data_IF_942976669039
#
_entry.id   IF_942976669039
#
_cell.length_a   1.000
_cell.length_b   1.000
_cell.length_c   1.000
_cell.angle_alpha   90.00
_cell.angle_beta   90.00
_cell.angle_gamma   90.00
#
_symmetry.space_group_name_H-M   'P 1'
#
loop_
_entity.id
_entity.type
_entity.pdbx_description
1 polymer ?
#
# COMPACT_ATOMS: atom_id res chain seq x y z
N UNK A 1 6.06 26.49 -39.12
CA UNK A 1 5.51 26.61 -38.36
C UNK A 1 6.25 26.15 -37.24
N UNK A 2 7.25 26.78 -36.35
CA UNK A 2 8.49 26.23 -35.28
C UNK A 2 7.39 26.90 -33.94
N UNK A 3 7.73 26.17 -33.48
CA UNK A 3 7.46 26.29 -31.88
C UNK A 3 8.90 25.60 -30.87
N UNK A 4 9.43 27.23 -30.27
CA UNK A 4 10.05 27.00 -29.78
C UNK A 4 10.34 26.30 -28.14
N UNK A 5 11.27 25.78 -27.93
CA UNK A 5 11.58 25.22 -26.48
C UNK A 5 11.32 25.73 -25.48
N UNK A 6 11.30 26.27 -24.15
CA UNK A 6 11.51 26.57 -23.29
C UNK A 6 12.21 26.10 -21.91
N UNK A 7 13.01 26.74 -21.18
CA UNK A 7 14.41 26.36 -20.24
C UNK A 7 14.30 26.28 -19.45
N UNK A 8 14.71 25.36 -18.51
CA UNK A 8 15.58 25.41 -17.27
C UNK A 8 15.00 26.56 -16.04
N UNK A 9 15.01 26.54 -14.65
CA UNK A 9 15.64 25.34 -14.11
C UNK A 9 15.19 25.11 -12.55
N UNK A 10 15.63 24.84 -11.44
CA UNK A 10 15.56 23.52 -10.37
C UNK A 10 15.67 24.68 -9.29
N UNK A 11 14.90 23.95 -7.71
CA UNK A 11 15.37 24.59 -6.55
C UNK A 11 15.04 23.43 -5.55
N UNK A 12 15.84 23.06 -4.93
CA UNK A 12 16.32 22.49 -3.64
C UNK A 12 15.34 21.97 -2.63
N UNK A 13 15.84 20.27 -2.83
CA UNK A 13 15.92 19.39 -1.43
C UNK A 13 16.28 19.75 -0.40
N UNK A 14 15.95 20.20 0.37
CA UNK A 14 16.37 20.64 1.52
C UNK A 14 16.38 19.46 2.59
N UNK A 15 17.57 18.60 2.88
CA UNK A 15 17.90 18.12 4.13
C UNK A 15 17.16 18.06 5.44
N UNK A 16 16.67 17.66 6.05
CA UNK A 16 15.29 17.77 7.65
C UNK A 16 17.00 16.68 8.45
N UNK A 17 17.76 16.83 9.13
CA UNK A 17 18.30 15.86 9.82
C UNK A 17 17.38 15.42 10.88
N UNK A 18 17.73 14.51 11.68
CA UNK A 18 17.39 14.02 12.68
C UNK A 18 17.82 14.81 14.15
N UNK A 19 16.93 15.24 15.07
CA UNK A 19 17.66 14.77 16.28
C UNK A 19 16.16 15.71 17.06
N UNK A 20 16.11 15.13 18.56
CA UNK A 20 14.70 14.94 19.54
C UNK A 20 14.68 15.67 20.38
N UNK A 21 14.24 16.63 20.90
CA UNK A 21 14.38 17.57 21.91
C UNK A 21 14.21 16.74 23.09
N UNK A 22 15.18 16.58 24.31
CA UNK A 22 15.19 16.02 25.39
C UNK A 22 14.59 17.03 26.52
N UNK A 23 13.15 17.45 27.11
CA UNK A 23 12.97 17.08 28.61
C UNK A 23 13.26 18.15 29.70
N UNK A 24 12.03 18.68 29.71
CA UNK A 24 11.96 19.71 30.61
C UNK A 24 12.65 19.72 31.90
N UNK A 25 12.48 20.64 32.52
CA UNK A 25 12.87 20.79 34.17
C UNK A 25 12.52 22.05 34.27
N UNK A 26 11.81 23.27 34.97
CA UNK A 26 11.14 23.02 36.29
C UNK A 26 11.95 24.53 37.13
N UNK A 27 11.40 25.64 37.33
CA UNK A 27 11.79 26.68 38.21
C UNK A 27 10.31 27.69 38.06
N UNK A 28 9.65 27.60 39.33
CA UNK A 28 9.38 28.36 40.58
C UNK A 28 8.93 29.90 40.61
N UNK A 29 7.46 29.84 41.12
CA UNK A 29 6.90 30.86 41.97
C UNK A 29 5.56 31.24 42.08
N UNK A 30 5.02 31.13 43.04
CA UNK A 30 3.54 31.33 43.43
C UNK A 30 3.12 32.74 43.98
N UNK A 31 2.19 32.88 44.03
CA UNK A 31 0.57 33.89 45.02
C UNK A 31 2.04 35.07 45.06
N UNK A 32 0.60 36.32 44.76
CA UNK A 32 0.24 37.15 45.29
C UNK A 32 -1.30 37.92 44.64
N UNK A 33 -2.14 37.98 45.08
CA UNK A 33 -3.30 38.53 45.55
C UNK A 33 -3.15 40.21 45.09
N UNK A 34 -4.39 41.03 44.72
CA UNK A 34 -5.21 41.81 44.85
C UNK A 34 -5.91 42.10 43.66
N UNK A 35 -7.28 42.49 44.12
CA UNK A 35 -8.62 42.77 43.64
C UNK A 35 -8.09 44.38 42.53
N UNK A 36 -8.58 44.55 41.56
CA UNK A 36 -9.41 45.45 41.23
C UNK A 36 -9.95 45.44 39.72
N UNK A 37 -11.31 45.97 39.98
CA UNK A 37 -12.21 46.58 38.93
C UNK A 37 -12.65 46.55 37.55
N UNK A 38 -13.65 45.64 37.07
CA UNK A 38 -14.29 45.69 35.50
C UNK A 38 -13.41 46.64 34.82
N UNK A 39 -12.92 46.29 33.83
CA UNK A 39 -13.24 46.66 32.08
C UNK A 39 -12.75 45.41 31.70
N UNK A 40 -14.12 45.61 30.62
CA UNK A 40 -14.66 44.54 29.77
C UNK A 40 -13.67 45.01 28.73
N UNK A 41 -12.80 44.54 27.97
CA UNK A 41 -11.91 44.98 27.41
C UNK A 41 -11.55 43.53 26.17
N UNK A 42 -12.17 43.59 25.38
CA UNK A 42 -12.52 42.32 24.68
C UNK A 42 -11.16 42.01 24.07
N UNK A 43 -10.52 41.28 24.88
CA UNK A 43 -9.60 40.56 24.25
C UNK A 43 -9.83 39.64 23.40
N UNK A 44 -10.46 39.45 22.29
CA UNK A 44 -10.94 38.42 21.39
C UNK A 44 -10.22 37.32 21.83
N UNK A 45 -10.27 36.65 22.79
CA UNK A 45 -10.40 34.65 22.66
C UNK A 45 -10.65 34.78 21.26
N UNK A 46 -9.51 33.91 20.36
CA UNK A 46 -9.93 33.56 19.30
C UNK A 46 -10.24 31.83 19.95
N UNK A 47 -11.62 31.48 20.14
CA UNK A 47 -12.19 30.65 20.62
C UNK A 47 -12.53 30.31 19.59
N UNK A 48 -11.05 29.21 19.13
CA UNK A 48 -11.49 28.05 18.02
C UNK A 48 -12.43 27.17 18.73
N UNK A 49 -13.58 27.61 17.54
CA UNK A 49 -15.04 27.03 18.14
C UNK A 49 -15.13 25.70 17.81
N UNK A 50 -15.39 25.22 19.30
CA UNK A 50 -15.78 23.50 18.93
C UNK A 50 -16.59 23.23 18.43
N UNK A 51 -16.70 23.74 16.84
CA UNK A 51 -17.58 22.60 16.44
C UNK A 51 -17.61 22.16 14.83
N UNK A 52 -16.68 20.96 15.17
CA UNK A 52 -16.30 20.03 14.03
C UNK A 52 -16.48 18.66 15.01
N UNK A 53 -17.48 18.25 15.97
CA UNK A 53 -17.78 16.95 16.66
C UNK A 53 -18.54 16.50 15.42
N UNK A 54 -17.92 16.22 14.09
CA UNK A 54 -18.57 16.13 12.87
C UNK A 54 -18.15 14.56 12.52
N UNK A 55 -18.68 13.25 12.21
CA UNK A 55 -18.44 12.08 11.69
C UNK A 55 -17.64 12.38 10.19
N UNK A 56 -17.22 13.56 9.60
CA UNK A 56 -16.93 13.90 8.71
C UNK A 56 -15.46 14.29 8.89
N UNK A 57 -15.43 16.01 8.13
CA UNK A 57 -14.26 16.10 7.85
C UNK A 57 -13.15 16.19 9.28
N UNK A 58 -13.59 16.18 10.74
CA UNK A 58 -12.59 16.57 11.33
C UNK A 58 -12.12 15.31 12.23
N UNK A 59 -12.96 14.61 11.40
CA UNK A 59 -12.67 12.56 11.94
C UNK A 59 -11.59 12.13 10.80
N UNK A 60 -11.71 12.55 9.48
CA UNK A 60 -10.71 12.37 8.58
C UNK A 60 -9.44 12.50 8.78
N UNK A 61 -8.88 13.70 9.62
CA UNK A 61 -7.55 14.15 9.76
C UNK A 61 -6.78 13.29 11.04
N UNK A 62 -7.67 12.80 11.85
CA UNK A 62 -7.02 11.61 12.66
C UNK A 62 -6.93 9.95 12.74
N UNK A 63 -6.98 9.78 11.41
CA UNK A 63 -7.12 8.60 10.41
C UNK A 63 -5.52 7.97 10.06
N UNK A 64 -4.42 8.53 10.82
CA UNK A 64 -3.05 8.18 10.80
C UNK A 64 -2.89 6.26 10.78
N UNK A 65 -3.77 5.87 12.27
CA UNK A 65 -3.27 4.49 12.12
C UNK A 65 -3.60 3.64 11.28
N UNK A 66 -2.85 2.72 10.74
CA UNK A 66 -2.71 1.71 9.49
C UNK A 66 -3.50 0.66 10.25
N UNK A 67 -4.68 -0.23 9.90
CA UNK A 67 -5.56 -1.35 10.18
C UNK A 67 -5.01 -2.43 9.60
N UNK A 68 -4.55 -1.97 8.36
CA UNK A 68 -4.19 -3.26 7.34
C UNK A 68 -2.74 -2.86 6.33
N UNK A 69 -2.23 -3.93 6.10
CA UNK A 69 -0.87 -3.84 5.76
C UNK A 69 -0.77 -4.73 4.34
N UNK A 70 0.20 -4.86 3.52
CA UNK A 70 0.40 -5.67 2.57
C UNK A 70 0.48 -7.66 2.93
N UNK A 71 0.02 -7.61 2.01
CA UNK A 71 0.03 -9.75 2.90
C UNK A 71 1.11 -10.07 1.98
N UNK A 72 1.96 -11.33 2.65
CA UNK A 72 2.96 -11.47 1.93
C UNK A 72 2.30 -12.69 1.22
N UNK A 73 1.55 -13.57 1.44
CA UNK A 73 0.85 -14.43 0.22
C UNK A 73 0.31 -14.25 -0.73
N UNK A 74 -0.63 -12.92 -1.07
CA UNK A 74 -1.51 -12.58 -1.77
C UNK A 74 -1.23 -11.07 -2.04
N UNK A 75 -0.35 -10.49 -2.10
CA UNK A 75 0.36 -9.05 -2.21
C UNK A 75 -0.68 -8.02 -2.24
N UNK A 76 -1.99 -8.13 -1.28
CA UNK A 76 -2.92 -7.44 -1.12
C UNK A 76 -2.58 -6.84 0.03
N UNK A 77 -3.14 -5.08 0.79
CA UNK A 77 -3.46 -4.54 1.28
C UNK A 77 -5.10 -5.06 2.56
N UNK A 78 -4.59 -6.44 3.19
CA UNK A 78 -5.79 -6.75 4.09
C UNK A 78 -5.37 -7.51 5.25
N UNK A 79 -3.88 -7.40 5.04
CA UNK A 79 -3.42 -8.15 6.38
C UNK A 79 -3.87 -7.07 7.76
N UNK A 80 -4.27 -7.60 8.34
CA UNK A 80 -4.64 -7.20 10.08
C UNK A 80 -3.55 -7.07 10.85
N UNK A 81 -3.26 -5.97 11.27
CA UNK A 81 -2.25 -6.17 12.32
C UNK A 81 -2.47 -6.57 13.48
N UNK A 82 -3.39 -5.94 14.12
CA UNK A 82 -3.70 -6.41 15.47
C UNK A 82 -4.08 -8.10 15.39
N UNK A 83 -5.03 -8.37 14.61
CA UNK A 83 -5.63 -9.38 14.52
C UNK A 83 -4.61 -10.59 13.80
N UNK A 84 -3.54 -10.63 13.47
CA UNK A 84 -2.29 -11.16 12.90
C UNK A 84 -3.10 -12.06 11.39
N UNK A 85 -4.35 -11.36 10.36
CA UNK A 85 -4.90 -12.63 9.90
C UNK A 85 -5.39 -11.47 8.19
N UNK A 86 -5.19 -12.40 7.63
CA UNK A 86 -5.26 -11.75 6.19
C UNK A 86 -6.77 -11.62 5.97
N UNK A 87 -7.56 -10.38 5.64
CA UNK A 87 -9.06 -10.74 5.27
C UNK A 87 -9.36 -10.78 3.71
N UNK A 88 -8.38 -11.48 2.55
CA UNK A 88 -8.42 -11.79 1.08
C UNK A 88 -7.64 -12.97 1.11
N UNK A 89 -7.04 -13.95 1.86
CA UNK A 89 -6.28 -15.04 1.40
C UNK A 89 -6.54 -15.62 2.98
N UNK A 90 -7.13 -15.34 4.23
CA UNK A 90 -6.70 -16.03 5.44
C UNK A 90 -5.41 -16.74 6.00
N UNK A 91 -4.00 -15.54 5.39
CA UNK A 91 -2.71 -16.16 5.50
C UNK A 91 -2.95 -15.54 7.50
N UNK A 92 -2.73 -16.50 8.49
CA UNK A 92 -1.40 -17.59 8.20
C UNK A 92 -2.18 -19.00 8.03
N UNK A 93 -3.46 -19.46 8.38
CA UNK A 93 -4.12 -20.42 7.83
C UNK A 93 -3.42 -20.89 6.59
N UNK A 94 -3.40 -22.44 6.51
CA UNK A 94 -2.61 -23.29 5.57
C UNK A 94 -3.50 -23.14 4.19
N UNK A 95 -4.77 -22.73 4.50
CA UNK A 95 -6.54 -23.37 3.36
C UNK A 95 -6.58 -21.95 2.92
N UNK A 96 -6.23 -21.47 1.67
CA UNK A 96 -6.97 -20.01 1.27
C UNK A 96 -8.46 -19.75 1.45
N UNK A 97 -8.40 -18.65 1.94
CA UNK A 97 -10.51 -18.29 2.28
C UNK A 97 -10.86 -18.29 0.50
N UNK A 98 -11.48 -18.63 0.43
CA UNK A 98 -12.76 -18.90 -0.67
C UNK A 98 -14.30 -19.07 0.08
N UNK A 99 -15.28 -18.35 -0.57
CA UNK A 99 -16.93 -18.27 -0.53
C UNK A 99 -17.67 -18.63 -1.67
N UNK A 100 -18.91 -19.29 -1.94
CA UNK A 100 -19.36 -19.67 -2.91
C UNK A 100 -20.17 -18.06 -3.28
N UNK A 101 -20.44 -17.39 -2.19
CA UNK A 101 -21.28 -16.23 -2.58
C UNK A 101 -20.58 -15.07 -2.94
N UNK A 102 -19.29 -15.53 -3.44
CA UNK A 102 -18.79 -14.18 -4.14
C UNK A 102 -18.06 -14.65 -5.38
N UNK A 103 -18.49 -15.61 -6.32
CA UNK A 103 -18.07 -15.44 -7.66
C UNK A 103 -17.03 -15.07 -8.04
N UNK A 104 -17.20 -13.07 -8.64
CA UNK A 104 -16.01 -12.51 -8.95
C UNK A 104 -14.65 -12.27 -7.75
N UNK A 105 -15.06 -12.81 -6.64
CA UNK A 105 -13.51 -12.70 -5.59
C UNK A 105 -13.06 -14.48 -6.05
N UNK A 106 -13.84 -15.27 -6.83
CA UNK A 106 -13.08 -16.54 -7.11
C UNK A 106 -12.13 -16.18 -7.88
N UNK A 107 -13.29 -15.82 -9.02
CA UNK A 107 -12.92 -15.30 -10.90
C UNK A 107 -11.15 -15.08 -10.69
N UNK A 108 -11.45 -13.95 -10.09
CA UNK A 108 -9.93 -13.01 -9.75
C UNK A 108 -8.98 -13.73 -8.88
N UNK A 109 -9.17 -14.90 -8.47
CA UNK A 109 -7.91 -15.58 -7.83
C UNK A 109 -7.86 -17.15 -8.01
N UNK A 110 -8.40 -17.58 -8.98
CA UNK A 110 -8.66 -18.94 -9.61
C UNK A 110 -7.50 -19.66 -9.77
N UNK A 111 -6.85 -20.45 -10.25
CA UNK A 111 -5.93 -20.68 -11.25
C UNK A 111 -5.99 -20.79 -12.92
N UNK A 112 -5.10 -19.96 -13.60
CA UNK A 112 -5.18 -19.09 -14.48
C UNK A 112 -4.70 -17.85 -14.75
N UNK A 113 -4.70 -17.66 -13.70
CA UNK A 113 -4.47 -15.51 -13.92
C UNK A 113 -2.90 -15.39 -13.50
N UNK A 114 -2.25 -16.00 -13.18
CA UNK A 114 -0.94 -16.01 -12.78
C UNK A 114 0.03 -16.13 -13.57
N UNK A 115 1.13 -16.31 -13.87
CA UNK A 115 2.43 -16.37 -14.61
C UNK A 115 2.56 -17.81 -14.61
N UNK A 116 1.66 -19.00 -14.37
CA UNK A 116 1.48 -20.44 -14.30
C UNK A 116 3.14 -21.08 -15.10
N UNK A 117 3.69 -21.21 -14.34
CA UNK A 117 5.05 -21.40 -15.09
C UNK A 117 5.25 -23.11 -15.47
N UNK A 118 4.50 -23.51 -14.01
CA UNK A 118 4.48 -25.20 -14.51
C UNK A 118 2.97 -25.67 -15.15
N UNK A 119 1.97 -24.92 -15.08
CA UNK A 119 0.96 -25.61 -15.45
C UNK A 119 0.92 -25.22 -16.97
N UNK A 120 1.69 -23.75 -17.58
CA UNK A 120 1.83 -23.95 -18.63
C UNK A 120 2.08 -24.89 -19.86
N UNK A 121 3.62 -25.22 -19.29
CA UNK A 121 4.06 -26.15 -20.03
C UNK A 121 3.70 -27.85 -20.16
N UNK A 122 2.67 -27.89 -19.33
CA UNK A 122 2.36 -29.73 -18.93
C UNK A 122 1.15 -30.01 -19.65
N UNK A 123 0.14 -29.36 -20.57
CA UNK A 123 -0.55 -29.64 -21.57
C UNK A 123 0.48 -29.70 -22.75
N UNK A 124 1.64 -29.55 -22.85
CA UNK A 124 2.71 -30.15 -23.85
C UNK A 124 3.56 -31.17 -23.78
N UNK A 125 3.77 -31.66 -22.40
CA UNK A 125 4.67 -32.56 -21.71
C UNK A 125 3.19 -33.94 -22.24
N UNK A 126 2.13 -33.57 -21.47
CA UNK A 126 1.25 -34.67 -21.60
C UNK A 126 0.80 -35.04 -22.65
N UNK A 127 0.96 -33.96 -24.12
CA UNK A 127 0.92 -34.39 -25.73
C UNK A 127 1.94 -35.20 -26.34
N UNK A 128 3.33 -35.16 -25.35
CA UNK A 128 4.03 -36.09 -25.47
C UNK A 128 4.61 -37.10 -24.81
N UNK A 129 3.63 -37.65 -24.04
CA UNK A 129 3.71 -38.35 -23.50
C UNK A 129 4.52 -38.44 -22.09
N UNK A 130 5.27 -37.45 -21.48
CA UNK A 130 6.01 -37.29 -20.51
C UNK A 130 7.46 -37.95 -21.11
N UNK A 131 7.46 -37.80 -22.50
CA UNK A 131 9.16 -38.58 -22.43
C UNK A 131 10.33 -37.57 -21.60
N UNK A 132 11.02 -38.03 -21.66
CA UNK A 132 12.50 -37.62 -20.82
C UNK A 132 13.87 -38.10 -21.20
N UNK A 133 14.90 -37.53 -21.85
CA UNK A 133 15.67 -38.08 -22.00
C UNK A 133 16.20 -38.13 -23.69
N UNK A 134 15.37 -37.40 -24.48
CA UNK A 134 15.44 -38.25 -25.98
C UNK A 134 15.39 -37.15 -26.43
N UNK A 135 16.69 -36.75 -27.16
CA UNK A 135 16.81 -35.86 -28.59
C UNK A 135 15.90 -35.55 -29.77
N UNK A 136 15.75 -34.83 -30.29
CA UNK A 136 15.39 -34.75 -31.41
C UNK A 136 16.05 -35.15 -32.63
N UNK A 137 15.69 -35.73 -33.55
CA UNK A 137 16.35 -36.05 -34.64
C UNK A 137 16.89 -34.81 -35.60
N UNK A 138 18.25 -35.36 -36.20
CA UNK A 138 18.50 -33.78 -36.42
C UNK A 138 17.51 -33.55 -38.13
N UNK A 139 16.94 -32.23 -38.53
CA UNK A 139 16.16 -32.25 -39.51
C UNK A 139 17.67 -32.06 -40.79
N UNK A 140 17.36 -33.11 -41.51
CA UNK A 140 18.25 -33.07 -43.18
C UNK A 140 17.78 -31.98 -43.80
N UNK A 141 18.69 -31.20 -44.48
CA UNK A 141 18.51 -29.74 -44.92
C UNK A 141 18.19 -30.47 -46.52
N UNK A 142 16.68 -30.50 -46.81
CA UNK A 142 16.88 -30.61 -48.30
C UNK A 142 17.51 -29.79 -49.15
N UNK A 143 17.66 -30.86 -50.36
CA UNK A 143 17.88 -30.16 -51.68
C UNK A 143 17.73 -28.88 -51.86
N UNK A 144 18.34 -27.94 -52.37
CA UNK A 144 17.64 -26.63 -52.68
C UNK A 144 17.10 -27.30 -54.01
N UNK A 145 15.73 -26.96 -54.18
CA UNK A 145 14.37 -26.87 -55.61
C UNK A 145 15.28 -26.03 -56.35
N UNK A 146 16.35 -27.25 -57.54
CA UNK A 146 16.55 -26.30 -58.92
C UNK A 146 15.40 -25.89 -59.81
N UNK A 147 15.14 -24.76 -59.73
CA UNK A 147 13.88 -24.07 -60.44
C UNK A 147 14.19 -24.50 -61.78
#
# INVERSE_FOLDING_TARGET
MGFVPITLNPTIDFHFSDSPRHIYIQFISPLLLQHHSNLLVSSAAFRVSSASMGKGTGSFGKRRNKTHTLCVRCGRRSFHLQKSRCSACAFPAARKRKYNWSVKAIRRKTTGTGRMRYLRNVPRRFKSGFREGTEAAPRKRGAAATA
#
